data_IF_267787360075
#
_entry.id   IF_267787360075
#
_cell.length_a   1.000
_cell.length_b   1.000
_cell.length_c   1.000
_cell.angle_alpha   90.00
_cell.angle_beta   90.00
_cell.angle_gamma   90.00
#
_symmetry.space_group_name_H-M   'P 1'
#
loop_
_entity.id
_entity.type
_entity.pdbx_description
1 polymer ?
#
# COMPACT_ATOMS: atom_id res chain seq x y z
N UNK A 1 -4.57 27.20 -15.90
CA UNK A 1 -5.56 26.51 -15.46
C UNK A 1 -5.51 25.71 -13.78
N UNK A 2 -6.37 25.58 -12.84
CA UNK A 2 -6.41 25.01 -11.69
C UNK A 2 -6.10 22.95 -12.21
N UNK A 3 -5.36 22.59 -11.98
CA UNK A 3 -5.92 21.50 -12.06
C UNK A 3 -6.74 20.48 -11.45
N UNK A 4 -7.79 19.83 -11.72
CA UNK A 4 -8.88 19.27 -11.74
C UNK A 4 -8.46 18.50 -9.88
N UNK A 5 -7.14 17.84 -10.11
CA UNK A 5 -6.97 17.49 -9.05
C UNK A 5 -6.25 18.38 -7.63
N UNK A 6 -6.50 19.87 -7.91
CA UNK A 6 -5.68 20.72 -7.21
C UNK A 6 -5.97 20.48 -5.68
N UNK A 7 -7.50 20.32 -5.14
CA UNK A 7 -7.58 20.17 -4.34
C UNK A 7 -7.60 19.17 -3.57
N UNK A 8 -7.56 17.88 -4.25
CA UNK A 8 -6.95 16.14 -3.56
C UNK A 8 -5.76 16.59 -3.35
N UNK A 9 -4.84 17.04 -4.49
CA UNK A 9 -3.50 16.50 -3.84
C UNK A 9 -3.09 17.86 -2.68
N UNK A 10 -4.00 18.60 -1.93
CA UNK A 10 -3.77 19.73 -0.92
C UNK A 10 -4.17 18.91 0.35
N UNK A 11 -5.52 18.49 0.17
CA UNK A 11 -5.79 16.93 1.18
C UNK A 11 -4.94 15.96 1.38
N UNK A 12 -4.28 15.40 0.50
CA UNK A 12 -3.84 14.45 0.51
C UNK A 12 -2.28 14.49 0.90
N UNK A 13 -1.62 15.82 0.60
CA UNK A 13 -0.35 16.43 1.48
C UNK A 13 -0.70 16.73 2.55
N UNK A 14 -1.83 17.06 3.27
CA UNK A 14 -2.19 17.23 4.97
C UNK A 14 -2.17 15.92 5.25
N UNK A 15 -3.07 15.08 4.48
CA UNK A 15 -2.71 13.95 5.51
C UNK A 15 -1.39 12.93 5.40
N UNK A 16 -0.87 13.17 4.52
CA UNK A 16 1.14 12.84 4.37
C UNK A 16 2.00 13.60 5.50
N UNK A 17 1.79 14.30 5.96
CA UNK A 17 1.76 15.70 7.16
C UNK A 17 2.10 14.63 8.05
N UNK A 18 0.60 14.08 8.38
CA UNK A 18 0.09 13.22 9.45
C UNK A 18 1.32 12.03 9.44
N UNK A 19 0.88 11.24 8.55
CA UNK A 19 1.54 10.71 8.45
C UNK A 19 3.15 10.38 9.13
N UNK A 20 3.77 11.15 8.50
CA UNK A 20 4.92 11.64 9.07
C UNK A 20 5.51 12.33 10.41
N UNK A 21 4.03 12.53 10.84
CA UNK A 21 4.28 13.11 12.39
C UNK A 21 3.96 11.84 12.88
N UNK A 22 3.24 11.07 13.05
CA UNK A 22 3.22 9.53 13.43
C UNK A 22 4.07 8.69 13.33
N UNK A 23 4.81 8.83 12.38
CA UNK A 23 6.12 7.90 11.94
C UNK A 23 7.24 8.42 13.18
N UNK A 24 7.38 9.62 13.36
CA UNK A 24 8.43 10.25 14.04
C UNK A 24 7.96 10.31 15.49
N UNK A 25 6.61 10.32 16.02
CA UNK A 25 6.28 9.70 17.43
C UNK A 25 6.48 8.45 17.55
N UNK A 26 5.97 7.45 16.97
CA UNK A 26 6.66 5.81 17.46
C UNK A 26 8.10 5.82 16.99
N UNK A 27 9.02 6.49 16.57
CA UNK A 27 10.32 6.36 16.29
C UNK A 27 10.68 6.17 17.73
N UNK A 28 10.22 7.46 18.38
CA UNK A 28 10.48 7.90 20.15
C UNK A 28 10.08 7.34 21.25
N UNK A 29 8.70 6.59 20.99
CA UNK A 29 8.58 5.69 21.91
C UNK A 29 8.95 4.51 21.93
N UNK A 30 9.20 3.45 20.69
CA UNK A 30 9.36 2.52 20.39
C UNK A 30 10.18 1.87 21.48
N UNK A 31 11.93 2.66 21.94
CA UNK A 31 12.74 2.53 22.47
C UNK A 31 12.39 2.40 23.79
N UNK A 32 11.59 3.56 24.62
CA UNK A 32 11.25 3.29 25.48
C UNK A 32 10.24 1.94 26.05
N UNK A 33 9.52 1.14 25.40
CA UNK A 33 8.84 0.38 25.18
C UNK A 33 9.39 -0.73 26.35
N UNK A 34 9.49 -1.56 27.25
CA UNK A 34 9.43 -1.94 27.77
C UNK A 34 9.37 -3.76 27.92
N UNK A 35 7.47 -3.97 27.28
CA UNK A 35 6.69 -4.77 26.78
C UNK A 35 7.30 -5.20 25.44
N UNK A 36 7.88 -6.39 25.21
CA UNK A 36 8.14 -7.10 23.70
C UNK A 36 6.76 -6.77 22.64
N UNK A 37 5.99 -7.50 23.39
CA UNK A 37 4.72 -7.82 22.71
C UNK A 37 4.21 -6.12 22.22
N UNK A 38 3.78 -5.03 22.76
CA UNK A 38 3.57 -4.14 22.90
C UNK A 38 4.38 -3.49 22.08
N UNK A 39 5.40 -3.39 21.54
CA UNK A 39 6.68 -2.81 20.88
C UNK A 39 6.66 -3.67 19.20
N UNK A 40 5.88 -4.77 19.58
CA UNK A 40 5.71 -5.80 18.33
C UNK A 40 4.54 -4.81 17.62
N UNK A 41 3.58 -5.02 18.40
CA UNK A 41 1.87 -3.73 17.83
C UNK A 41 2.27 -3.11 17.44
N UNK A 42 3.20 -1.59 18.50
CA UNK A 42 3.83 -0.67 17.46
C UNK A 42 4.52 -0.49 16.35
N UNK A 43 5.38 -1.38 16.29
CA UNK A 43 6.32 -1.59 14.79
C UNK A 43 4.97 -1.87 14.07
N UNK A 44 4.28 -2.34 13.87
CA UNK A 44 3.43 -3.05 12.47
C UNK A 44 2.73 -1.81 12.63
N UNK A 45 2.17 -0.87 13.41
CA UNK A 45 1.72 0.30 12.80
C UNK A 45 2.27 0.93 12.66
N UNK A 46 3.81 1.50 12.94
CA UNK A 46 4.88 2.00 12.55
C UNK A 46 4.90 1.62 10.79
N UNK A 47 5.30 0.05 10.30
CA UNK A 47 5.48 0.00 9.46
C UNK A 47 4.12 0.37 8.46
N UNK A 48 2.77 0.50 8.83
CA UNK A 48 1.90 0.36 7.95
C UNK A 48 1.81 2.46 7.67
N UNK A 49 2.14 3.24 8.67
CA UNK A 49 1.94 4.65 8.65
C UNK A 49 3.48 4.58 7.69
N UNK A 50 4.38 4.49 7.35
CA UNK A 50 5.60 4.63 6.46
C UNK A 50 4.99 3.87 5.30
N UNK A 51 4.20 2.70 4.68
CA UNK A 51 3.63 2.66 3.58
C UNK A 51 3.04 3.40 2.99
N UNK A 52 1.55 4.21 3.95
CA UNK A 52 0.97 5.10 3.82
C UNK A 52 1.51 5.94 3.32
N UNK A 53 2.24 6.77 4.32
CA UNK A 53 3.59 7.81 3.34
C UNK A 53 4.19 7.79 1.86
N UNK A 54 4.57 6.67 2.21
CA UNK A 54 4.90 6.59 0.38
C UNK A 54 3.69 6.07 -1.09
N UNK A 55 2.29 5.55 -0.56
CA UNK A 55 2.18 5.21 -1.56
C UNK A 55 1.34 6.83 -1.67
N UNK A 56 1.33 7.97 -0.29
CA UNK A 56 0.78 9.32 -0.60
C UNK A 56 1.29 9.96 -1.34
N UNK A 57 2.76 10.01 -1.32
CA UNK A 57 3.97 10.34 -2.06
C UNK A 57 3.53 10.38 -3.65
N UNK A 58 3.15 8.73 -3.82
CA UNK A 58 3.24 8.22 -5.49
C UNK A 58 2.37 8.71 -5.57
N UNK A 59 0.77 8.55 -5.06
CA UNK A 59 -0.08 9.42 -5.55
C UNK A 59 -0.44 10.93 -6.08
N UNK A 60 0.31 11.84 -4.65
CA UNK A 60 0.56 13.42 -5.25
C UNK A 60 1.43 13.79 -6.22
N UNK A 61 2.34 12.77 -6.62
CA UNK A 61 2.84 13.07 -7.73
C UNK A 61 2.38 12.60 -8.75
N UNK A 62 1.99 11.61 -8.89
CA UNK A 62 1.19 11.31 -10.10
C UNK A 62 0.11 12.31 -10.78
N UNK A 63 -0.53 12.90 -9.49
CA UNK A 63 -1.71 13.64 -9.69
C UNK A 63 -1.84 15.33 -10.04
N UNK A 64 -0.48 15.79 -9.63
CA UNK A 64 0.31 17.20 -9.50
C UNK A 64 1.07 17.03 -10.70
N UNK A 65 1.57 16.01 -11.61
CA UNK A 65 1.84 15.59 -13.09
C UNK A 65 1.11 15.36 -13.87
N UNK A 66 -0.23 15.19 -13.78
CA UNK A 66 -1.28 15.28 -14.73
C UNK A 66 -1.67 16.31 -15.76
N UNK A 67 -0.38 17.33 -15.45
CA UNK A 67 -0.32 18.19 -16.93
C UNK A 67 0.88 17.06 -17.90
N UNK A 68 -0.02 15.76 -18.75
CA UNK A 68 0.36 15.62 -19.87
C UNK A 68 1.79 14.86 -20.20
N UNK A 69 2.63 15.12 -20.08
CA UNK A 69 3.76 15.25 -20.85
C UNK A 69 4.94 14.95 -19.62
N UNK A 70 4.89 14.96 -18.16
CA UNK A 70 5.74 14.33 -17.04
C UNK A 70 5.40 12.95 -16.82
N UNK A 71 4.14 12.55 -17.11
CA UNK A 71 3.50 10.94 -16.60
C UNK A 71 4.32 10.23 -17.69
N UNK A 72 4.45 10.96 -18.98
CA UNK A 72 4.73 9.66 -20.06
C UNK A 72 6.01 9.30 -19.88
N UNK A 73 6.92 10.58 -19.37
CA UNK A 73 8.70 10.17 -18.74
C UNK A 73 8.63 9.17 -17.49
N UNK A 74 6.79 9.12 -17.08
CA UNK A 74 8.08 8.07 -15.32
C UNK A 74 7.34 6.72 -15.88
N UNK A 75 6.46 6.23 -17.10
CA UNK A 75 5.93 5.50 -17.46
C UNK A 75 7.47 4.80 -18.37
N UNK A 76 8.27 5.44 -18.93
CA UNK A 76 9.59 5.27 -20.00
C UNK A 76 10.64 4.84 -18.96
N UNK A 77 10.20 4.76 -17.44
CA UNK A 77 10.96 4.13 -16.47
C UNK A 77 11.01 2.99 -16.04
N UNK A 78 9.42 2.41 -16.03
CA UNK A 78 8.99 0.65 -16.27
C UNK A 78 10.15 0.20 -17.44
N UNK A 79 10.41 -1.41 -16.92
CA UNK A 79 11.48 -1.90 -17.50
C UNK A 79 10.74 -2.28 -19.07
N UNK A 80 11.63 -1.56 -19.86
CA UNK A 80 10.87 -1.93 -21.39
C UNK A 80 11.16 -2.62 -21.84
N UNK A 81 11.46 -3.93 -21.55
CA UNK A 81 11.82 -5.52 -22.31
C UNK A 81 10.86 -5.98 -21.51
N UNK A 82 10.06 -6.94 -22.24
CA UNK A 82 8.56 -7.76 -21.98
C UNK A 82 9.14 -8.91 -21.17
N UNK A 83 10.76 -9.22 -21.10
CA UNK A 83 10.53 -10.53 -19.84
C UNK A 83 10.86 -9.79 -18.58
N UNK A 84 11.35 -8.91 -18.03
CA UNK A 84 11.34 -8.33 -16.76
C UNK A 84 10.10 -7.63 -16.38
N UNK A 85 9.24 -7.27 -17.37
CA UNK A 85 7.28 -6.78 -17.17
C UNK A 85 6.76 -8.09 -16.89
N UNK A 86 6.96 -9.33 -17.60
CA UNK A 86 6.70 -10.42 -17.15
C UNK A 86 7.25 -11.08 -15.91
N UNK A 87 8.17 -11.44 -15.61
CA UNK A 87 8.33 -11.38 -14.20
C UNK A 87 7.47 -11.05 -12.84
N UNK A 88 7.99 -9.63 -13.30
CA UNK A 88 7.13 -8.53 -12.45
C UNK A 88 5.81 -9.25 -11.96
N UNK A 89 4.83 -9.45 -13.55
CA UNK A 89 3.63 -9.68 -13.05
C UNK A 89 3.32 -10.71 -12.96
N UNK A 90 4.28 -11.92 -12.75
CA UNK A 90 4.11 -13.20 -12.71
C UNK A 90 4.09 -13.09 -11.00
N UNK A 91 5.18 -12.49 -10.32
CA UNK A 91 5.27 -12.28 -8.92
C UNK A 91 4.45 -11.66 -8.23
N UNK A 92 3.78 -10.69 -9.07
CA UNK A 92 2.22 -10.08 -8.63
C UNK A 92 1.41 -10.92 -8.68
N UNK A 93 1.32 -11.59 -9.38
CA UNK A 93 0.09 -12.75 -9.28
C UNK A 93 0.42 -13.76 -7.88
N UNK A 94 1.58 -14.12 -8.19
CA UNK A 94 1.89 -15.24 -7.16
C UNK A 94 1.47 -14.98 -5.59
N UNK A 95 1.84 -13.25 -5.54
CA UNK A 95 1.35 -12.87 -3.98
C UNK A 95 0.00 -12.24 -4.33
N UNK A 96 -0.85 -12.61 -5.06
CA UNK A 96 -2.63 -12.44 -5.18
C UNK A 96 -3.03 -13.62 -4.79
N UNK A 97 -2.37 -14.96 -4.97
CA UNK A 97 -2.97 -15.64 -4.84
C UNK A 97 -2.32 -15.97 -3.46
N UNK A 98 -1.28 -15.72 -2.99
CA UNK A 98 -1.81 -16.19 -1.00
C UNK A 98 -1.97 -15.25 -0.70
N UNK A 99 -2.43 -14.07 -0.84
CA UNK A 99 -3.05 -12.93 0.06
C UNK A 99 -4.78 -13.47 -0.01
N UNK A 100 -4.82 -14.37 -0.97
CA UNK A 100 -6.46 -14.85 -1.09
C UNK A 100 -6.92 -16.12 0.06
N UNK A 101 -5.61 -16.75 0.27
CA UNK A 101 -5.18 -17.70 1.17
C UNK A 101 -5.37 -17.29 2.82
N UNK A 102 -4.44 -16.22 2.66
CA UNK A 102 -4.51 -15.25 4.21
C UNK A 102 -5.85 -15.38 4.56
N UNK A 103 -6.57 -14.18 3.60
CA UNK A 103 -7.59 -13.70 3.83
C UNK A 103 -8.66 -14.85 4.08
N UNK A 104 -8.85 -16.29 3.02
CA UNK A 104 -10.13 -17.18 4.17
C UNK A 104 -9.92 -17.61 5.34
N UNK A 105 -8.00 -17.80 5.62
CA UNK A 105 -7.47 -18.75 6.90
C UNK A 105 -8.02 -17.27 7.99
N UNK A 106 -7.32 -16.56 8.11
CA UNK A 106 -7.53 -15.41 8.77
C UNK A 106 -9.03 -14.97 9.05
N UNK A 107 -10.21 -14.94 8.27
CA UNK A 107 -10.99 -14.72 8.67
C UNK A 107 -11.93 -16.17 9.73
N UNK A 108 -11.31 -17.06 9.08
CA UNK A 108 -12.17 -18.42 9.78
C UNK A 108 -11.16 -18.31 11.33
N UNK A 109 -10.56 -18.22 11.60
CA UNK A 109 -9.24 -17.81 12.54
C UNK A 109 -9.90 -16.95 13.47
N UNK A 110 -10.48 -15.74 13.05
CA UNK A 110 -11.18 -14.52 13.91
C UNK A 110 -12.78 -14.86 14.16
N UNK A 111 -13.25 -15.86 13.55
CA UNK A 111 -14.60 -16.66 14.34
C UNK A 111 -14.83 -17.41 15.41
N UNK A 112 -13.38 -17.78 15.33
CA UNK A 112 -12.66 -19.21 16.85
C UNK A 112 -12.98 -18.17 17.86
N UNK A 113 -12.07 -17.02 18.33
CA UNK A 113 -12.08 -16.26 18.97
C UNK A 113 -12.51 -15.68 19.61
N UNK A 114 -12.97 -16.55 21.02
CA UNK A 114 -13.87 -15.49 21.95
C UNK A 114 -13.40 -13.96 22.15
N UNK A 115 -12.37 -13.99 22.45
CA UNK A 115 -11.82 -12.81 23.27
C UNK A 115 -11.96 -11.26 22.29
N UNK A 116 -12.94 -10.57 22.38
CA UNK A 116 -13.09 -9.93 21.52
C UNK A 116 -12.05 -8.64 21.31
N UNK A 117 -11.03 -8.42 21.56
CA UNK A 117 -10.09 -7.82 21.40
C UNK A 117 -8.81 -8.12 20.33
N UNK A 118 -8.67 -9.70 20.73
CA UNK A 118 -8.48 -10.22 19.63
C UNK A 118 -8.84 -10.48 18.45
N UNK A 119 -10.00 -10.93 18.41
CA UNK A 119 -10.99 -10.69 17.18
C UNK A 119 -11.03 -9.62 16.13
N UNK A 120 -11.07 -8.71 16.85
CA UNK A 120 -11.08 -7.14 16.24
C UNK A 120 -9.79 -6.55 15.30
N UNK A 121 -8.51 -7.33 16.46
CA UNK A 121 -6.99 -7.68 15.62
C UNK A 121 -7.22 -8.03 14.78
N UNK A 122 -7.42 -9.26 14.62
CA UNK A 122 -7.62 -10.11 13.26
C UNK A 122 -8.74 -9.78 12.22
N UNK A 123 -9.71 -9.15 12.56
CA UNK A 123 -10.65 -8.73 11.68
C UNK A 123 -9.69 -7.62 10.81
N UNK A 124 -9.07 -6.57 11.41
CA UNK A 124 -8.48 -5.36 10.87
C UNK A 124 -7.16 -5.99 10.06
N UNK A 125 -6.43 -6.94 9.99
CA UNK A 125 -5.72 -7.72 9.30
C UNK A 125 -6.35 -8.22 8.46
N UNK A 126 -7.08 -9.33 8.50
CA UNK A 126 -8.63 -9.72 7.48
C UNK A 126 -8.67 -8.51 6.31
N UNK A 127 -9.21 -7.36 6.85
CA UNK A 127 -9.95 -5.81 6.31
C UNK A 127 -8.60 -5.54 4.89
N UNK A 128 -7.08 -5.38 5.95
CA UNK A 128 -6.07 -5.02 5.15
C UNK A 128 -5.53 -6.09 3.94
N UNK A 129 -5.77 -7.38 4.23
CA UNK A 129 -4.96 -8.08 3.30
C UNK A 129 -6.24 -8.01 2.38
N UNK A 130 -7.36 -7.73 2.13
CA UNK A 130 -8.47 -6.90 1.01
C UNK A 130 -8.12 -5.95 0.31
N UNK A 131 -7.48 -5.10 1.21
CA UNK A 131 -7.13 -3.89 0.34
C UNK A 131 -6.03 -4.14 0.03
N UNK A 132 -4.76 -4.89 0.09
CA UNK A 132 -3.73 -4.79 -0.43
C UNK A 132 -3.85 -6.04 -1.51
N UNK A 133 -4.74 -6.85 -2.13
CA UNK A 133 -5.23 -7.67 -2.63
C UNK A 133 -5.81 -6.42 -3.86
N UNK A 134 -7.00 -5.65 -3.80
CA UNK A 134 -7.16 -4.60 -4.29
C UNK A 134 -6.08 -3.91 -4.99
N UNK A 135 -5.05 -3.58 -4.45
CA UNK A 135 -4.18 -2.30 -5.09
C UNK A 135 -3.37 -3.26 -5.87
N UNK A 136 -2.67 -4.37 -5.56
CA UNK A 136 -2.34 -5.55 -6.24
C UNK A 136 -2.64 -5.77 -7.62
N UNK A 137 -4.01 -5.71 -7.32
CA UNK A 137 -4.58 -6.21 -8.40
C UNK A 137 -4.77 -5.09 -10.05
N UNK A 138 -4.88 -3.66 -9.15
CA UNK A 138 -4.75 -2.36 -10.19
C UNK A 138 -3.51 -2.64 -10.33
N UNK A 139 -2.25 -2.81 -9.45
CA UNK A 139 -0.94 -2.48 -10.09
C UNK A 139 -0.55 -3.66 -11.59
N UNK A 140 -1.51 -4.64 -11.34
CA UNK A 140 -1.25 -5.86 -12.41
C UNK A 140 -1.62 -5.30 -13.34
N UNK A 141 -2.96 -4.80 -13.62
CA UNK A 141 -3.68 -4.24 -14.80
C UNK A 141 -3.37 -2.78 -15.29
N UNK A 142 -1.94 -2.06 -14.73
CA UNK A 142 -1.46 -1.00 -15.60
C UNK A 142 -0.41 -1.59 -15.95
N UNK A 143 0.34 -2.89 -15.31
CA UNK A 143 1.22 -3.19 -16.03
C UNK A 143 0.97 -4.53 -17.73
N UNK A 144 -0.22 -5.11 -17.13
CA UNK A 144 -0.73 -5.58 -19.00
C UNK A 144 -1.77 -4.30 -19.90
N UNK A 145 -1.86 -3.20 -19.57
CA UNK A 145 -2.08 -2.19 -20.37
C UNK A 145 -0.68 -2.00 -21.12
N UNK A 146 -0.01 -1.42 -19.98
CA UNK A 146 1.42 -1.07 -20.60
C UNK A 146 2.28 -2.03 -21.82
N UNK A 147 1.82 -3.23 -21.36
CA UNK A 147 2.46 -4.65 -21.89
C UNK A 147 1.93 -4.65 -23.59
N UNK A 148 0.34 -4.34 -23.92
CA UNK A 148 0.01 -4.66 -24.70
C UNK A 148 0.40 -3.21 -25.68
N UNK A 149 0.90 -2.15 -25.72
CA UNK A 149 2.17 -1.31 -26.50
C UNK A 149 2.80 -1.88 -26.81
N UNK A 150 3.72 -3.11 -26.41
CA UNK A 150 4.68 -4.02 -27.65
C UNK A 150 3.92 -4.98 -28.24
N UNK A 151 2.84 -5.26 -28.50
CA UNK A 151 2.45 -5.95 -29.52
C UNK A 151 2.10 -5.52 -30.57
#
# INVERSE_FOLDING_TARGET
MKNAYDDVVEKLKKHLELEEKSIRKYFRVLPKLKSGVLKEVLRSVLIDSIAHREILKAIIKVLSRISKEEFIIELEKIPQNYEDLTKIVRTLKEHLEAEEKTIKETLSIAEQVEIYSIREILRTLFEDEIRHHTVLKNIINVFEEYSKGYK
#
